data_IF_024669230202
#
_entry.id   IF_024669230202
#
_cell.length_a   1.000
_cell.length_b   1.000
_cell.length_c   1.000
_cell.angle_alpha   90.00
_cell.angle_beta   90.00
_cell.angle_gamma   90.00
#
_symmetry.space_group_name_H-M   'P 1'
#
loop_
_entity.id
_entity.type
_entity.pdbx_description
1 polymer ?
#
# COMPACT_ATOMS: atom_id res chain seq x y z
N UNK A 1 -12.27 5.01 12.34
CA UNK A 1 -10.82 3.82 12.04
C UNK A 1 -10.58 3.42 13.28
N UNK A 2 -10.67 4.39 14.93
CA UNK A 2 -10.35 4.33 15.94
C UNK A 2 -11.33 2.87 16.62
N UNK A 3 -12.37 2.19 16.13
CA UNK A 3 -13.03 1.32 16.07
C UNK A 3 -11.88 -0.05 16.07
N UNK A 4 -11.69 0.06 14.82
CA UNK A 4 -11.11 -1.09 14.21
C UNK A 4 -9.80 -1.50 14.57
N UNK A 5 -8.52 0.02 14.06
CA UNK A 5 -7.12 0.06 14.75
C UNK A 5 -7.44 -0.30 16.42
N UNK A 6 -8.67 -0.50 17.45
CA UNK A 6 -8.37 -0.76 18.46
C UNK A 6 -8.83 -2.07 18.95
N UNK A 7 -9.68 -2.34 17.96
CA UNK A 7 -10.32 -3.65 18.51
C UNK A 7 -8.72 -4.86 17.58
N UNK A 8 -8.32 -4.36 17.12
CA UNK A 8 -6.82 -5.44 16.30
C UNK A 8 -5.88 -5.36 17.05
N UNK A 9 -5.61 -4.10 17.94
CA UNK A 9 -4.88 -3.82 19.00
C UNK A 9 -4.70 -4.69 20.17
N UNK A 10 -6.36 -4.88 20.58
CA UNK A 10 -6.21 -5.68 21.72
C UNK A 10 -6.18 -7.08 21.55
N UNK A 11 -6.57 -7.78 20.64
CA UNK A 11 -6.59 -8.69 19.48
C UNK A 11 -5.15 -9.47 19.85
N UNK A 12 -4.09 -8.34 19.50
CA UNK A 12 -2.92 -8.45 19.32
C UNK A 12 -2.24 -9.49 20.35
N UNK A 13 -2.54 -8.28 21.73
CA UNK A 13 -2.09 -8.30 23.23
C UNK A 13 -2.80 -9.36 23.89
N UNK A 14 -3.97 -9.58 23.59
CA UNK A 14 -4.27 -11.10 23.95
C UNK A 14 -3.69 -12.28 23.32
N UNK A 15 -3.50 -12.36 22.00
CA UNK A 15 -2.79 -13.44 21.48
C UNK A 15 -1.62 -13.47 22.06
N UNK A 16 -0.50 -12.36 21.59
CA UNK A 16 0.47 -12.88 22.54
C UNK A 16 0.40 -13.23 24.19
N UNK A 17 -0.22 -12.41 24.99
CA UNK A 17 -0.88 -12.79 26.28
C UNK A 17 -0.94 -14.75 26.38
N UNK A 18 -1.46 -14.76 25.80
CA UNK A 18 -1.96 -16.41 25.46
C UNK A 18 -0.70 -17.31 24.80
N UNK A 19 0.48 -16.94 24.17
CA UNK A 19 1.37 -17.19 23.47
C UNK A 19 0.62 -18.00 21.93
N UNK A 20 -0.54 -17.45 21.69
CA UNK A 20 -1.24 -17.69 20.57
C UNK A 20 -0.44 -16.92 19.36
N UNK A 21 0.66 -17.94 18.74
CA UNK A 21 1.37 -17.43 17.77
C UNK A 21 0.56 -16.82 16.37
N UNK A 22 -0.75 -17.85 15.92
CA UNK A 22 -1.11 -17.46 14.86
C UNK A 22 -1.88 -16.58 14.49
N UNK A 23 -2.79 -16.06 16.11
CA UNK A 23 -3.62 -15.35 16.58
C UNK A 23 -2.85 -13.72 16.61
N UNK A 24 -1.13 -13.52 16.80
CA UNK A 24 -0.50 -12.97 17.02
C UNK A 24 -0.22 -12.45 15.52
N UNK A 25 -0.01 -13.53 15.08
CA UNK A 25 0.38 -13.20 13.34
C UNK A 25 -1.02 -12.69 12.22
N UNK A 26 -2.06 -12.80 12.51
CA UNK A 26 -3.10 -12.43 11.89
C UNK A 26 -3.93 -11.02 12.42
N UNK A 27 -3.54 -11.10 14.04
CA UNK A 27 -4.11 -9.38 14.26
C UNK A 27 -2.39 -8.15 14.08
N UNK A 28 -1.50 -8.85 14.00
CA UNK A 28 -0.28 -8.30 12.87
C UNK A 28 -0.77 -7.45 11.76
N UNK A 29 -0.90 -8.88 11.22
CA UNK A 29 -1.45 -8.82 9.48
C UNK A 29 -2.49 -8.06 9.55
N UNK A 30 -3.47 -7.83 9.70
CA UNK A 30 -4.56 -6.58 10.18
C UNK A 30 -4.34 -5.25 9.96
N UNK A 31 -3.42 -5.60 11.67
CA UNK A 31 -2.59 -3.87 11.52
C UNK A 31 -2.28 -3.42 10.73
N UNK A 32 -1.34 -3.90 9.83
CA UNK A 32 -0.34 -3.88 8.77
C UNK A 32 -1.21 -3.12 7.84
N UNK A 33 -1.96 -3.83 7.11
CA UNK A 33 -3.44 -3.57 6.20
C UNK A 33 -3.90 -2.05 6.79
N UNK A 34 -4.79 -2.09 8.03
CA UNK A 34 -5.20 -0.61 8.43
C UNK A 34 -3.60 0.66 8.37
N UNK A 35 -2.57 0.48 8.18
CA UNK A 35 -1.73 0.98 8.37
C UNK A 35 -1.73 1.29 7.22
N UNK A 36 -1.98 0.89 6.10
CA UNK A 36 -1.26 1.20 4.55
C UNK A 36 -2.36 1.60 3.86
N UNK A 37 -3.72 1.67 4.87
CA UNK A 37 -5.00 2.29 4.24
C UNK A 37 -5.99 1.56 3.81
N UNK A 38 -6.33 0.16 3.72
CA UNK A 38 -7.36 -0.65 3.71
C UNK A 38 -7.47 -2.15 4.77
N UNK A 39 -8.43 -3.02 4.64
CA UNK A 39 -8.71 -3.88 5.12
C UNK A 39 -8.76 -5.20 4.34
N UNK A 40 -8.93 -6.41 4.92
CA UNK A 40 -9.50 -7.40 4.10
C UNK A 40 -10.84 -7.55 5.07
N UNK A 41 -11.77 -7.91 4.46
CA UNK A 41 -13.32 -8.03 5.50
C UNK A 41 -13.34 -9.71 4.40
N UNK A 42 -14.52 -10.86 5.25
CA UNK A 42 -14.86 -12.29 4.79
C UNK A 42 -16.29 -10.93 4.35
N UNK A 43 -16.64 -11.41 3.35
CA UNK A 43 -17.69 -11.44 1.91
C UNK A 43 -17.96 -12.89 1.97
N UNK A 44 -19.41 -12.87 1.16
CA UNK A 44 -20.17 -13.92 0.71
C UNK A 44 -19.41 -15.23 0.29
N UNK A 45 -19.70 -16.79 0.68
CA UNK A 45 -19.13 -17.60 0.63
C UNK A 45 -17.13 -17.70 0.73
N UNK A 46 -17.08 -17.29 1.57
CA UNK A 46 -15.52 -16.92 1.97
C UNK A 46 -14.56 -16.18 1.03
N UNK A 47 -15.04 -15.20 0.38
CA UNK A 47 -14.08 -14.30 -0.43
C UNK A 47 -13.74 -13.31 0.40
N UNK A 48 -12.27 -13.31 0.46
CA UNK A 48 -11.45 -11.98 0.51
C UNK A 48 -11.77 -10.62 0.03
N UNK A 49 -12.39 -9.78 -0.08
CA UNK A 49 -12.88 -8.53 -0.10
C UNK A 49 -12.10 -7.70 0.22
N UNK A 50 -11.42 -6.73 0.01
CA UNK A 50 -10.29 -5.59 0.64
C UNK A 50 -11.26 -4.21 0.22
N UNK A 51 -11.62 -3.42 1.36
CA UNK A 51 -12.08 -2.17 1.37
C UNK A 51 -11.08 -1.13 1.70
N UNK A 52 -10.86 -0.08 0.80
CA UNK A 52 -9.56 1.05 1.31
C UNK A 52 -10.83 1.76 2.00
N UNK A 53 -10.04 2.72 2.41
CA UNK A 53 -10.60 3.59 3.40
C UNK A 53 -10.47 5.15 2.50
N UNK A 54 -11.41 6.26 2.40
CA UNK A 54 -11.37 7.31 1.99
C UNK A 54 -10.56 8.50 2.43
N UNK A 55 -10.00 8.43 3.36
CA UNK A 55 -8.85 9.03 4.52
C UNK A 55 -7.65 7.79 4.63
N UNK A 56 -6.14 8.30 3.80
CA UNK A 56 -4.94 7.53 3.91
C UNK A 56 -3.77 8.38 4.19
N UNK A 57 -3.52 8.71 5.60
CA UNK A 57 -2.34 9.70 5.84
C UNK A 57 -1.25 9.30 5.36
N UNK A 58 -1.02 8.36 5.00
CA UNK A 58 0.45 7.40 4.70
C UNK A 58 0.51 7.89 2.66
N UNK A 59 -0.98 8.46 2.00
CA UNK A 59 -1.01 8.35 0.97
C UNK A 59 -1.14 9.99 0.83
N UNK A 60 -1.59 10.80 1.27
CA UNK A 60 -1.40 12.17 1.96
C UNK A 60 -0.35 12.68 2.25
N UNK A 61 0.65 12.29 2.59
CA UNK A 61 1.60 12.42 2.95
C UNK A 61 2.93 12.07 1.58
N UNK A 62 2.68 10.83 0.90
CA UNK A 62 3.27 10.24 -0.24
C UNK A 62 3.17 11.81 -0.93
N UNK A 63 2.12 12.23 -1.71
CA UNK A 63 1.65 13.29 -2.41
C UNK A 63 2.48 14.73 -1.72
N UNK A 64 2.65 15.00 -0.43
CA UNK A 64 3.27 15.99 -0.17
C UNK A 64 5.00 15.89 -0.30
N UNK A 65 5.23 14.47 -0.28
CA UNK A 65 6.81 14.59 -0.68
C UNK A 65 7.02 13.99 -2.03
N UNK A 66 5.90 13.76 -2.89
CA UNK A 66 6.13 14.13 -4.26
C UNK A 66 6.38 15.51 -5.12
N UNK A 67 5.47 16.41 -4.49
CA UNK A 67 5.38 17.75 -4.30
C UNK A 67 6.26 18.48 -4.30
N UNK A 68 7.14 17.91 -3.00
CA UNK A 68 8.47 19.11 -2.44
C UNK A 68 9.60 18.51 -3.37
N UNK A 69 9.62 17.14 -3.95
CA UNK A 69 11.07 16.08 -5.18
C UNK A 69 11.29 17.78 -6.06
N UNK A 70 12.38 17.68 -6.13
CA UNK A 70 12.98 18.32 -7.30
C UNK A 70 12.80 17.97 -8.67
N UNK A 71 12.20 19.03 -9.47
CA UNK A 71 11.65 18.36 -10.69
C UNK A 71 13.02 17.40 -11.97
N UNK A 72 14.17 17.43 -11.47
CA UNK A 72 14.98 16.87 -12.03
C UNK A 72 15.08 15.16 -11.98
N UNK A 73 14.79 14.86 -10.42
CA UNK A 73 15.00 13.91 -9.32
C UNK A 73 13.44 13.13 -10.01
N UNK A 74 13.80 11.78 -9.14
CA UNK A 74 13.19 10.39 -9.83
C UNK A 74 12.85 10.14 -8.41
N UNK A 75 11.95 9.25 -7.70
CA UNK A 75 11.34 8.84 -6.82
C UNK A 75 11.19 6.98 -6.92
N UNK A 76 11.51 5.98 -6.22
CA UNK A 76 11.14 4.91 -5.56
C UNK A 76 10.36 4.72 -4.76
N UNK A 77 8.92 4.19 -5.06
CA UNK A 77 8.17 3.89 -3.75
C UNK A 77 7.84 2.24 -3.75
N UNK A 78 8.40 1.87 -2.65
CA UNK A 78 8.70 0.27 -1.83
C UNK A 78 7.13 0.50 -1.04
N UNK A 79 6.54 -0.44 -1.02
CA UNK A 79 5.39 -1.10 -0.44
C UNK A 79 4.97 -2.67 -0.24
N UNK A 80 4.54 -3.38 0.85
CA UNK A 80 4.26 -4.53 1.39
C UNK A 80 2.75 -5.05 0.35
N UNK A 81 2.29 -4.46 0.08
CA UNK A 81 1.08 -4.83 -0.68
C UNK A 81 0.66 -4.63 -1.87
N UNK A 82 -0.01 -5.25 -2.75
CA UNK A 82 -0.42 -5.32 -4.57
C UNK A 82 -1.28 -4.52 -3.98
N UNK A 83 -2.50 -4.06 -2.86
CA UNK A 83 -3.73 -3.47 -3.06
C UNK A 83 -3.14 -2.06 -2.98
N UNK A 84 -2.31 -1.82 -2.37
CA UNK A 84 -1.21 -0.86 -2.29
C UNK A 84 -0.58 0.00 -3.01
N UNK A 85 -0.37 -1.12 -3.74
CA UNK A 85 0.26 -0.54 -5.32
C UNK A 85 -1.04 -0.01 -6.14
N UNK A 86 -1.75 -0.75 -6.16
CA UNK A 86 -3.08 -0.10 -6.30
C UNK A 86 -3.59 1.24 -6.21
N UNK A 87 -3.77 1.31 -5.01
CA UNK A 87 -4.00 2.93 -4.42
C UNK A 87 -3.05 4.37 -4.60
N UNK A 88 -1.84 3.88 -4.44
CA UNK A 88 -0.48 4.58 -4.92
C UNK A 88 -0.93 4.97 -6.27
N UNK A 89 -0.98 4.35 -7.02
CA UNK A 89 -1.21 4.50 -8.33
C UNK A 89 -2.46 5.22 -8.91
N UNK A 90 -3.35 4.28 -8.42
CA UNK A 90 -4.89 5.90 -8.81
C UNK A 90 -4.72 7.34 -8.31
N UNK A 91 -4.07 7.07 -6.82
CA UNK A 91 -3.79 8.74 -6.29
C UNK A 91 -3.13 9.54 -7.59
N UNK A 92 -1.67 8.65 -7.87
CA UNK A 92 -0.77 9.23 -9.39
C UNK A 92 -1.57 9.44 -10.63
N UNK A 93 -2.43 8.89 -10.87
CA UNK A 93 -3.12 8.88 -11.84
C UNK A 93 -4.35 10.24 -11.73
N UNK A 94 -5.04 10.36 -10.68
CA UNK A 94 -5.53 11.34 -10.49
C UNK A 94 -4.98 12.73 -10.60
N UNK A 95 -3.31 13.02 -9.99
CA UNK A 95 -3.00 14.02 -9.76
C UNK A 95 -1.74 14.26 -11.30
N UNK A 96 -2.35 13.35 -12.26
CA UNK A 96 -1.92 13.95 -13.73
C UNK A 96 -0.25 13.19 -13.47
N UNK A 97 0.45 12.83 -12.27
CA UNK A 97 1.92 12.35 -12.49
C UNK A 97 2.28 10.99 -12.55
N UNK A 98 2.83 11.08 -13.81
CA UNK A 98 3.25 10.03 -14.77
C UNK A 98 4.14 9.20 -13.46
N UNK A 99 4.17 7.42 -13.91
CA UNK A 99 4.41 6.65 -13.20
C UNK A 99 4.53 5.37 -13.53
N UNK A 100 5.60 4.74 -13.27
CA UNK A 100 5.74 2.65 -13.70
C UNK A 100 5.80 2.21 -12.13
N UNK A 101 5.06 1.06 -12.70
CA UNK A 101 4.65 -0.11 -11.19
C UNK A 101 4.72 -1.51 -11.84
N UNK A 102 5.65 -2.01 -10.50
CA UNK A 102 6.08 -3.41 -10.29
C UNK A 102 5.51 -4.02 -9.49
N UNK A 103 4.66 -5.04 -9.32
CA UNK A 103 4.85 -6.27 -8.67
C UNK A 103 3.98 -7.82 -8.96
N UNK A 104 4.05 -8.88 -8.37
CA UNK A 104 4.27 -10.07 -8.34
C UNK A 104 3.55 -10.46 -9.68
N UNK A 105 2.70 -9.66 -9.92
CA UNK A 105 1.72 -10.00 -11.38
C UNK A 105 2.23 -9.44 -12.47
N UNK A 106 3.01 -8.59 -12.52
CA UNK A 106 3.43 -7.80 -13.56
C UNK A 106 4.23 -8.49 -14.47
N UNK A 107 3.78 -8.59 -15.55
CA UNK A 107 4.21 -9.54 -16.73
C UNK A 107 5.74 -8.66 -17.68
N UNK A 108 5.49 -7.19 -17.23
CA UNK A 108 6.58 -6.52 -18.30
C UNK A 108 7.31 -5.35 -17.46
N UNK A 109 7.54 -6.28 -16.74
CA UNK A 109 9.02 -5.60 -15.60
C UNK A 109 10.03 -4.76 -16.32
N UNK A 110 10.18 -5.42 -17.27
CA UNK A 110 11.56 -4.82 -18.02
C UNK A 110 11.42 -3.51 -18.49
N UNK A 111 10.04 -3.46 -19.22
CA UNK A 111 9.36 -2.45 -19.83
C UNK A 111 9.29 -1.20 -18.91
N UNK A 112 8.55 -1.34 -17.83
CA UNK A 112 8.17 -0.60 -17.03
C UNK A 112 9.36 -0.26 -16.10
N UNK A 113 10.55 -1.10 -15.92
CA UNK A 113 11.51 -0.42 -15.71
C UNK A 113 12.43 0.68 -16.69
N UNK A 114 12.66 0.22 -17.17
CA UNK A 114 13.02 1.15 -18.94
C UNK A 114 12.06 1.69 -19.14
N UNK A 115 10.57 2.30 -18.53
CA UNK A 115 9.96 3.58 -19.17
C UNK A 115 10.21 4.28 -18.00
N UNK A 116 10.71 3.69 -16.29
CA UNK A 116 10.95 4.37 -15.31
C UNK A 116 12.37 5.27 -15.32
N UNK A 117 13.81 4.50 -15.94
CA UNK A 117 14.52 4.96 -16.33
C UNK A 117 14.61 6.15 -17.23
N UNK A 118 13.87 5.75 -18.54
CA UNK A 118 14.41 6.43 -20.30
C UNK A 118 13.55 7.28 -19.87
N UNK A 119 12.19 7.52 -19.62
CA UNK A 119 11.06 8.77 -19.92
C UNK A 119 11.27 9.64 -18.67
N UNK A 120 11.66 11.06 -19.02
CA UNK A 120 12.19 11.88 -18.34
C UNK A 120 11.03 12.29 -17.33
N UNK A 121 9.71 12.32 -18.29
CA UNK A 121 8.49 12.42 -17.56
C UNK A 121 7.79 11.64 -16.84
N UNK A 122 8.39 10.37 -16.60
CA UNK A 122 8.38 9.27 -15.40
C UNK A 122 8.75 9.47 -14.33
N UNK A 123 8.45 10.18 -13.43
CA UNK A 123 9.26 10.54 -12.20
C UNK A 123 8.91 9.27 -10.90
N UNK A 124 8.04 8.91 -11.17
CA UNK A 124 7.83 7.58 -9.97
C UNK A 124 7.69 6.30 -9.87
N UNK A 125 8.28 5.80 -9.50
CA UNK A 125 7.96 3.96 -9.48
C UNK A 125 7.69 3.38 -8.54
N UNK A 126 6.95 2.84 -8.68
CA UNK A 126 5.98 1.63 -7.49
C UNK A 126 5.87 0.61 -7.57
N UNK A 127 7.19 0.14 -6.90
CA UNK A 127 7.05 -1.38 -6.31
C UNK A 127 6.80 -1.80 -4.96
N UNK A 128 6.29 -3.50 -4.96
CA UNK A 128 5.97 -3.96 -4.18
C UNK A 128 7.43 -4.94 -4.09
N UNK A 129 7.57 -5.17 -2.33
CA UNK A 129 8.91 -5.71 -1.66
C UNK A 129 7.85 -6.52 -1.08
#
# INVERSE_FOLDING_TARGET
>A
MEGYVSMAAAKLLDAVKNKDTAGTEASYLQLRQLASGFMTVDGQNNDKIKVSFDSNPKLDYLEEKISAMPTESKMVVFHHFIHTNALISERLTKLKIKHARIWSGQKKVIEELSRFRDDPKCKILVLND
#
